data_IF_563049780742
#
_entry.id   IF_563049780742
#
_cell.length_a   1.000
_cell.length_b   1.000
_cell.length_c   1.000
_cell.angle_alpha   90.00
_cell.angle_beta   90.00
_cell.angle_gamma   90.00
#
_symmetry.space_group_name_H-M   'P 1'
#
loop_
_entity.id
_entity.type
_entity.pdbx_description
1 polymer ?
#
# COMPACT_ATOMS: atom_id res chain seq x y z
N UNK A 1 -26.57 10.09 4.52
CA UNK A 1 -25.62 10.19 3.15
C UNK A 1 -24.30 9.92 3.59
N UNK A 2 -23.56 8.99 2.19
CA UNK A 2 -22.57 8.61 2.53
C UNK A 2 -21.41 10.02 2.06
N UNK A 3 -20.40 10.62 2.74
CA UNK A 3 -19.61 11.44 2.28
C UNK A 3 -19.08 10.87 0.91
N UNK A 4 -19.13 11.69 0.09
CA UNK A 4 -18.15 11.57 -1.62
C UNK A 4 -16.61 11.31 -0.77
N UNK A 5 -16.36 10.04 -1.69
CA UNK A 5 -14.87 9.69 -1.39
C UNK A 5 -13.86 10.37 -2.66
N UNK A 6 -12.81 10.92 -2.19
CA UNK A 6 -12.02 11.16 -3.04
C UNK A 6 -10.85 10.60 -2.90
N UNK A 7 -10.42 10.42 -3.92
CA UNK A 7 -8.89 9.25 -3.98
C UNK A 7 -7.90 10.73 -4.54
N UNK A 8 -6.76 10.95 -3.91
CA UNK A 8 -6.11 11.86 -4.37
C UNK A 8 -4.66 11.58 -4.02
N UNK A 9 -4.08 12.63 -4.73
CA UNK A 9 -2.28 12.73 -3.86
C UNK A 9 -2.73 13.19 -2.70
N UNK A 10 -1.50 12.37 -2.13
CA UNK A 10 -1.03 14.05 -1.00
C UNK A 10 -0.35 14.82 -1.20
N UNK A 11 -1.21 16.02 -0.38
CA UNK A 11 -0.11 17.06 -0.31
C UNK A 11 0.77 17.12 1.35
N UNK A 12 1.72 17.56 1.23
CA UNK A 12 2.74 18.06 2.35
C UNK A 12 2.06 18.27 3.63
N UNK A 13 0.96 18.60 3.45
CA UNK A 13 0.33 18.73 4.74
C UNK A 13 -0.56 17.24 4.96
N UNK A 14 -0.93 16.51 4.45
CA UNK A 14 -1.48 14.84 4.65
C UNK A 14 0.06 14.60 5.30
N UNK A 15 1.20 14.19 5.47
CA UNK A 15 1.95 13.45 5.43
C UNK A 15 1.65 12.89 6.86
N UNK A 16 1.75 13.74 7.95
CA UNK A 16 1.64 13.54 8.93
C UNK A 16 0.57 12.74 9.60
N UNK A 17 -0.89 13.17 9.00
CA UNK A 17 -1.70 12.01 9.56
C UNK A 17 -1.93 10.56 8.92
N UNK A 18 -0.90 10.72 7.16
CA UNK A 18 -0.95 9.66 7.14
C UNK A 18 0.11 8.85 7.61
N UNK A 19 1.45 8.83 8.08
CA UNK A 19 2.16 8.41 8.81
C UNK A 19 1.22 8.08 10.37
N UNK A 20 0.46 8.78 10.88
CA UNK A 20 -0.37 8.53 11.95
C UNK A 20 -1.85 7.33 11.89
N UNK A 21 -1.89 7.22 10.45
CA UNK A 21 -3.12 6.50 10.05
C UNK A 21 -2.36 4.81 10.03
N UNK A 22 -1.09 5.07 9.37
CA UNK A 22 -0.56 3.65 8.75
C UNK A 22 0.20 2.94 10.97
N UNK A 23 0.33 3.91 11.39
CA UNK A 23 0.95 3.29 12.69
C UNK A 23 -0.12 2.61 13.27
N UNK A 24 -1.46 3.29 13.50
CA UNK A 24 -2.92 2.78 14.28
C UNK A 24 -3.20 1.70 13.31
N UNK A 25 -3.55 1.67 12.43
CA UNK A 25 -3.96 0.69 10.91
C UNK A 25 -3.25 -0.79 11.51
N UNK A 26 -1.99 -0.59 11.81
CA UNK A 26 -0.96 -1.40 11.67
C UNK A 26 -0.50 -2.15 13.38
N UNK A 27 -1.00 -1.27 14.00
CA UNK A 27 -0.75 -1.79 16.14
C UNK A 27 -1.43 -3.28 16.25
N UNK A 28 -2.13 -3.77 15.19
CA UNK A 28 -2.71 -5.10 15.54
C UNK A 28 -2.02 -6.37 15.10
N UNK A 29 -0.70 -5.84 14.21
CA UNK A 29 0.28 -7.10 13.77
C UNK A 29 2.00 -6.87 15.05
N UNK A 30 1.60 -5.59 15.74
CA UNK A 30 3.00 -5.89 16.68
C UNK A 30 3.29 -6.38 17.85
N UNK A 31 2.37 -7.35 18.40
CA UNK A 31 2.27 -8.70 18.82
C UNK A 31 3.01 -9.76 17.93
N UNK A 32 2.71 -9.75 16.76
CA UNK A 32 3.03 -10.86 15.81
C UNK A 32 4.58 -11.05 15.53
N UNK A 33 5.62 -10.02 15.91
CA UNK A 33 6.73 -10.23 15.82
C UNK A 33 7.95 -9.24 16.82
N UNK A 34 9.09 -9.59 17.09
CA UNK A 34 9.73 -8.86 17.93
C UNK A 34 9.70 -7.54 17.31
N UNK A 35 10.39 -6.87 18.73
CA UNK A 35 10.03 -5.24 19.12
C UNK A 35 10.77 -4.70 18.24
N UNK A 36 11.83 -5.08 17.72
CA UNK A 36 13.47 -4.57 16.40
C UNK A 36 12.75 -4.71 15.13
N UNK A 37 11.95 -6.21 15.24
CA UNK A 37 11.58 -5.74 13.29
C UNK A 37 10.35 -4.93 13.64
N UNK A 38 9.83 -4.77 14.31
CA UNK A 38 8.19 -3.62 14.42
C UNK A 38 9.10 -2.18 14.50
N UNK A 39 10.27 -1.83 15.11
CA UNK A 39 10.53 -0.60 14.93
C UNK A 39 11.07 -0.11 13.38
N UNK A 40 12.12 -1.77 12.70
CA UNK A 40 12.41 -1.69 11.60
C UNK A 40 11.09 -1.24 10.36
N UNK A 41 10.27 -1.97 10.78
CA UNK A 41 9.08 -1.91 9.40
C UNK A 41 8.44 -0.66 9.36
N UNK A 42 8.21 0.01 11.31
CA UNK A 42 7.75 1.16 11.30
C UNK A 42 8.73 2.50 10.67
N UNK A 43 9.91 2.44 11.02
CA UNK A 43 11.18 3.27 10.33
C UNK A 43 10.68 3.18 9.21
N UNK A 44 10.89 1.99 8.14
CA UNK A 44 10.84 1.66 6.84
C UNK A 44 9.23 2.24 6.25
N UNK A 45 8.44 2.36 6.83
CA UNK A 45 6.85 3.10 6.65
C UNK A 45 7.15 4.50 6.38
N UNK A 46 7.58 5.01 7.58
CA UNK A 46 7.72 6.35 7.67
C UNK A 46 8.75 7.02 6.20
N UNK A 47 9.81 6.14 6.69
CA UNK A 47 10.50 7.12 4.93
C UNK A 47 10.21 6.55 3.90
N UNK A 48 9.25 5.57 3.85
CA UNK A 48 8.90 5.35 2.11
C UNK A 48 7.53 6.74 2.14
N UNK A 49 6.72 7.16 3.10
CA UNK A 49 5.78 7.89 3.17
C UNK A 49 6.21 9.39 2.99
N UNK A 50 7.04 9.97 3.18
CA UNK A 50 8.00 11.25 3.52
C UNK A 50 9.24 10.95 2.22
N UNK A 51 9.10 9.89 1.30
CA UNK A 51 9.95 9.66 0.17
C UNK A 51 9.26 10.23 -1.03
N UNK A 52 9.95 11.36 -1.54
CA UNK A 52 9.70 11.84 -2.96
C UNK A 52 9.59 10.67 -4.55
N UNK A 53 10.45 9.86 -3.94
CA UNK A 53 10.20 8.24 -4.86
C UNK A 53 9.00 7.99 -4.40
N UNK A 54 8.17 8.17 -6.50
CA UNK A 54 6.82 7.32 -5.99
C UNK A 54 5.74 8.29 -5.93
N UNK A 55 4.34 8.02 -5.47
CA UNK A 55 3.49 9.13 -4.90
C UNK A 55 2.55 8.49 -4.05
N UNK A 56 2.38 9.21 -2.74
CA UNK A 56 1.29 8.68 -1.50
C UNK A 56 0.08 9.19 -2.42
N UNK A 57 -0.63 8.23 -2.13
CA UNK A 57 -1.83 8.26 -2.43
C UNK A 57 -3.07 8.30 -1.30
N UNK A 58 -4.22 9.37 -1.52
CA UNK A 58 -5.04 9.15 0.24
C UNK A 58 -6.58 9.57 -0.29
N UNK A 59 -7.13 8.56 0.57
CA UNK A 59 -8.71 8.21 0.34
C UNK A 59 -9.06 9.27 1.00
N UNK A 60 -10.04 10.54 1.31
CA UNK A 60 -10.52 11.41 1.73
C UNK A 60 -11.91 11.33 1.54
N UNK A 61 -12.57 11.36 2.92
CA UNK A 61 -14.12 11.54 2.76
C UNK A 61 -14.33 12.37 4.14
N UNK A 62 -15.23 13.36 3.66
CA UNK A 62 -15.49 14.64 5.13
C UNK A 62 -14.28 15.14 5.80
N UNK A 63 -13.52 15.36 4.48
CA UNK A 63 -12.22 16.68 5.28
C UNK A 63 -11.38 16.04 5.89
N UNK A 64 -11.46 14.47 6.04
CA UNK A 64 -10.58 13.26 6.37
C UNK A 64 -10.36 12.30 5.81
N UNK A 65 -8.73 12.50 5.93
CA UNK A 65 -7.92 11.51 5.47
C UNK A 65 -8.57 9.77 5.81
N UNK A 66 -8.88 8.92 5.08
CA UNK A 66 -9.78 7.43 5.51
C UNK A 66 -8.47 5.88 5.25
N UNK A 67 -7.63 6.44 4.17
CA UNK A 67 -7.06 5.61 3.85
C UNK A 67 -5.80 6.09 2.82
N UNK A 68 -4.71 5.51 2.94
CA UNK A 68 -3.64 5.81 1.70
C UNK A 68 -2.88 4.51 1.45
N UNK A 69 -2.24 4.80 0.15
CA UNK A 69 -1.09 3.89 -0.55
C UNK A 69 -0.35 4.42 -1.06
N UNK A 70 1.00 3.61 -0.76
CA UNK A 70 2.13 4.43 -1.74
C UNK A 70 2.42 3.53 -2.82
N UNK A 71 2.36 4.42 -4.05
CA UNK A 71 2.22 3.37 -5.20
C UNK A 71 3.67 4.04 -6.09
N UNK A 72 4.19 3.23 -6.53
CA UNK A 72 5.63 3.22 -7.30
C UNK A 72 5.24 2.95 -8.71
N UNK A 73 5.26 4.00 -9.97
CA UNK A 73 5.28 3.58 -11.14
C UNK A 73 6.34 2.86 -11.64
N UNK A 74 7.51 2.76 -10.94
CA UNK A 74 8.99 2.20 -11.46
C UNK A 74 9.12 1.50 -9.90
N UNK A 75 9.08 0.58 -9.95
CA UNK A 75 9.70 -0.78 -8.81
C UNK A 75 10.47 -0.29 -8.23
N UNK A 76 11.55 -0.16 -9.47
CA UNK A 76 13.19 0.58 -8.86
C UNK A 76 13.67 1.27 -7.65
N UNK A 77 12.22 2.49 -7.95
CA UNK A 77 12.22 3.44 -6.89
C UNK A 77 12.34 3.22 -5.54
N UNK A 78 11.59 2.02 -5.33
CA UNK A 78 10.81 1.87 -4.26
C UNK A 78 11.99 0.73 -3.15
N UNK A 79 13.48 1.29 -3.53
CA UNK A 79 14.28 0.83 -2.86
C UNK A 79 13.90 -0.70 -1.71
N UNK A 80 13.25 -1.42 -2.59
CA UNK A 80 12.51 -2.82 -2.08
C UNK A 80 11.99 -3.69 -2.76
N UNK A 81 12.96 -5.02 -2.76
CA UNK A 81 13.03 -6.62 -3.65
C UNK A 81 13.74 -5.86 -5.06
N UNK A 82 13.92 -7.21 -5.71
CA UNK A 82 14.39 -7.10 -7.16
C UNK A 82 12.91 -7.25 -7.88
N UNK A 83 12.61 -6.15 -8.99
CA UNK A 83 11.21 -6.67 -9.83
C UNK A 83 12.32 -6.49 -11.20
N UNK A 84 11.00 -7.27 -11.87
CA UNK A 84 11.30 -7.15 -13.53
C UNK A 84 11.81 -5.49 -13.92
N UNK A 85 12.23 -5.06 -14.85
CA UNK A 85 12.57 -3.76 -15.28
C UNK A 85 10.95 -3.39 -15.83
N UNK A 86 10.79 -2.11 -15.38
CA UNK A 86 9.26 -1.75 -15.74
C UNK A 86 8.15 -1.99 -15.46
N UNK A 87 8.18 -2.45 -14.38
CA UNK A 87 7.03 -3.08 -13.03
C UNK A 87 6.72 -2.23 -12.61
N UNK A 88 5.41 -1.88 -12.01
CA UNK A 88 5.53 -0.91 -11.00
C UNK A 88 4.81 -2.02 -9.77
N UNK A 89 5.06 -1.10 -7.92
CA UNK A 89 5.43 -1.42 -7.29
C UNK A 89 4.20 -1.08 -6.20
N UNK A 90 2.88 -1.46 -5.82
CA UNK A 90 2.49 -1.35 -4.64
C UNK A 90 2.55 -1.35 -3.23
N UNK A 91 2.76 -0.39 -1.91
CA UNK A 91 3.64 -0.69 -1.15
C UNK A 91 2.39 0.28 0.17
N UNK A 92 2.27 -0.45 1.10
CA UNK A 92 1.86 0.39 2.13
C UNK A 92 0.28 0.83 2.36
N UNK A 93 -0.07 -0.21 2.28
CA UNK A 93 -1.96 0.36 1.80
C UNK A 93 -2.59 0.00 3.29
N UNK A 94 -3.36 0.84 3.58
CA UNK A 94 -3.75 0.99 4.79
C UNK A 94 -5.39 1.73 4.76
N UNK A 95 -5.97 1.86 6.50
CA UNK A 95 -6.89 2.18 6.24
C UNK A 95 -7.29 2.17 7.84
N UNK A 96 -8.06 3.52 8.28
CA UNK A 96 -8.60 3.71 9.80
C UNK A 96 -8.91 2.27 9.96
N UNK A 97 -8.64 2.11 11.30
CA UNK A 97 -9.58 0.46 11.65
C UNK A 97 -10.97 1.10 11.68
N UNK A 98 -11.20 2.04 11.99
CA UNK A 98 -12.99 2.45 12.54
C UNK A 98 -13.69 2.59 11.08
N UNK A 99 -12.86 2.98 10.04
CA UNK A 99 -13.37 3.06 8.65
C UNK A 99 -12.95 1.46 7.41
N UNK A 100 -12.68 0.63 8.12
CA UNK A 100 -12.47 -0.77 7.34
C UNK A 100 -14.29 -1.04 7.16
N UNK A 101 -14.04 -1.50 5.45
CA UNK A 101 -15.54 -2.63 4.82
C UNK A 101 -16.57 -1.58 4.51
N UNK A 102 -15.67 -0.09 3.95
CA UNK A 102 -16.45 0.65 3.50
C UNK A 102 -15.74 1.09 1.74
N UNK A 103 -14.71 0.07 1.55
CA UNK A 103 -14.03 -0.10 0.10
C UNK A 103 -12.83 1.30 0.25
N UNK A 104 -12.64 1.84 0.87
CA UNK A 104 -11.32 2.56 0.49
C UNK A 104 -10.06 1.72 0.24
N UNK A 105 -9.63 0.61 0.64
CA UNK A 105 -8.64 -0.06 0.26
C UNK A 105 -9.02 -0.33 -1.33
N UNK A 106 -10.10 -0.87 -1.26
CA UNK A 106 -10.62 -1.46 -2.71
C UNK A 106 -10.00 -0.43 -3.81
N UNK A 107 -10.99 1.36 -3.43
CA UNK A 107 -10.84 2.40 -4.55
C UNK A 107 -9.09 2.86 -4.86
N UNK A 108 -8.36 3.04 -3.55
CA UNK A 108 -7.10 3.06 -3.71
C UNK A 108 -6.26 2.06 -4.19
N UNK A 109 -6.45 0.59 -4.54
CA UNK A 109 -5.94 -0.27 -5.47
C UNK A 109 -6.03 -0.04 -6.61
N UNK A 110 -8.16 0.48 -6.90
CA UNK A 110 -8.46 0.14 -7.94
C UNK A 110 -7.25 1.81 -8.97
N UNK A 111 -7.42 2.54 -8.33
CA UNK A 111 -6.74 3.50 -8.38
C UNK A 111 -5.05 3.48 -8.90
N UNK A 112 -4.67 2.84 -8.25
CA UNK A 112 -3.01 2.13 -8.30
C UNK A 112 -3.12 1.62 -9.55
N UNK A 113 -3.87 0.64 -10.46
CA UNK A 113 -3.90 0.45 -10.97
C UNK A 113 -4.88 0.91 -12.47
N UNK A 114 -5.12 1.98 -12.35
CA UNK A 114 -5.38 2.93 -13.38
C UNK A 114 -4.61 3.50 -14.10
N UNK A 115 -3.32 4.15 -12.81
CA UNK A 115 -2.44 4.94 -12.96
C UNK A 115 -1.63 3.79 -13.83
N UNK A 116 -1.12 2.76 -13.51
CA UNK A 116 -0.54 1.70 -14.22
C UNK A 116 -0.96 1.51 -15.34
N UNK A 117 -2.22 1.65 -16.20
CA UNK A 117 -2.51 1.04 -17.39
C UNK A 117 -2.01 2.55 -17.91
N UNK A 118 -2.29 3.85 -17.64
CA UNK A 118 -2.70 4.97 -18.19
C UNK A 118 -0.96 5.25 -18.36
N UNK A 119 0.29 5.08 -17.66
CA UNK A 119 1.38 4.89 -18.44
C UNK A 119 1.87 3.79 -18.54
N UNK A 120 1.15 3.08 -19.34
CA UNK A 120 1.64 1.57 -20.03
C UNK A 120 2.44 0.47 -19.43
N UNK A 121 2.07 0.87 -17.76
CA UNK A 121 3.17 -0.23 -17.68
C UNK A 121 2.08 -1.80 -17.29
N UNK A 122 3.57 -2.88 -17.70
CA UNK A 122 2.59 -4.12 -18.19
C UNK A 122 2.57 -4.73 -17.03
N UNK A 123 3.23 -4.62 -15.72
CA UNK A 123 3.09 -5.66 -14.69
C UNK A 123 3.06 -4.75 -12.98
N UNK A 124 2.48 -4.95 -12.18
CA UNK A 124 2.59 -4.18 -11.31
C UNK A 124 2.79 -5.43 -10.14
N UNK A 125 3.56 -5.18 -8.95
CA UNK A 125 4.06 -6.20 -8.18
C UNK A 125 3.76 -5.84 -6.71
N UNK A 126 3.31 -6.24 -5.63
CA UNK A 126 3.38 -5.96 -4.05
C UNK A 126 3.90 -7.06 -3.33
N UNK A 127 4.19 -6.72 -2.20
CA UNK A 127 4.38 -7.54 -0.84
C UNK A 127 3.85 -7.36 0.37
N UNK A 128 3.41 -8.51 0.69
CA UNK A 128 2.20 -8.19 2.00
C UNK A 128 2.74 -9.29 3.06
N UNK A 129 2.50 -9.27 4.12
CA UNK A 129 2.52 -9.80 5.00
C UNK A 129 1.43 -11.30 5.02
N UNK A 130 2.22 -12.23 5.57
CA UNK A 130 1.40 -13.49 5.50
C UNK A 130 0.33 -13.62 6.41
N UNK A 131 0.12 -12.44 7.75
CA UNK A 131 -0.93 -12.21 8.43
C UNK A 131 -2.15 -11.33 8.15
N UNK A 132 -1.38 -10.22 7.02
CA UNK A 132 -2.31 -8.90 6.34
C UNK A 132 -3.71 -9.66 5.11
N UNK A 133 -4.31 -10.81 5.94
CA UNK A 133 -5.46 -11.11 5.30
C UNK A 133 -6.43 -10.44 4.72
N UNK A 134 -6.74 -9.41 5.71
CA UNK A 134 -7.80 -8.11 4.80
C UNK A 134 -6.72 -7.53 3.50
N UNK A 135 -5.96 -7.01 3.71
CA UNK A 135 -4.83 -6.61 2.55
C UNK A 135 -5.24 -8.02 1.30
N UNK A 136 -4.58 -8.61 1.44
CA UNK A 136 -4.36 -10.48 1.00
C UNK A 136 -6.06 -10.45 0.31
N UNK A 137 -7.14 -10.21 0.71
CA UNK A 137 -8.40 -10.64 0.45
C UNK A 137 -8.43 -9.19 -0.98
N UNK A 138 -8.21 -7.93 -0.58
CA UNK A 138 -8.25 -6.99 -1.36
C UNK A 138 -7.78 -7.05 -3.07
N UNK A 139 -6.52 -7.52 -2.60
CA UNK A 139 -5.96 -7.73 -3.74
C UNK A 139 -6.15 -8.66 -4.96
N UNK A 140 -6.43 -10.05 -4.23
CA UNK A 140 -6.92 -11.27 -4.80
C UNK A 140 -9.08 -10.93 -5.19
N UNK A 141 -9.32 -9.94 -5.14
CA UNK A 141 -10.11 -9.24 -5.78
C UNK A 141 -10.29 -8.69 -6.65
N UNK A 142 -9.40 -7.79 -6.72
CA UNK A 142 -8.38 -6.87 -8.06
C UNK A 142 -7.99 -7.06 -8.57
N UNK A 143 -7.71 -8.93 -8.93
CA UNK A 143 -6.83 -9.46 -10.16
C UNK A 143 -5.91 -9.90 -9.74
N UNK A 144 -4.76 -9.81 -8.29
CA UNK A 144 -3.57 -9.90 -8.31
C UNK A 144 -3.61 -11.22 -7.93
N UNK A 145 -2.15 -12.37 -8.80
CA UNK A 145 -2.20 -13.39 -8.10
C UNK A 145 -0.96 -13.61 -7.82
N UNK A 146 -0.81 -14.98 -6.62
CA UNK A 146 0.64 -15.19 -5.95
C UNK A 146 1.47 -15.38 -6.75
N UNK A 147 2.70 -14.64 -6.36
CA UNK A 147 4.42 -14.79 -7.23
C UNK A 147 5.09 -15.42 -6.13
N UNK A 148 5.12 -16.44 -6.03
CA UNK A 148 6.02 -17.35 -4.75
C UNK A 148 7.13 -16.51 -5.38
N UNK A 149 7.74 -17.00 -6.79
CA UNK A 149 9.15 -16.58 -7.39
C UNK A 149 9.87 -15.55 -6.45
N UNK A 150 8.74 -14.30 -6.22
CA UNK A 150 9.16 -13.28 -5.76
C UNK A 150 9.40 -13.32 -4.07
N UNK A 151 8.56 -14.03 -2.94
CA UNK A 151 8.50 -14.20 -1.97
C UNK A 151 10.00 -13.88 -0.78
N UNK A 152 10.07 -13.46 -0.19
CA UNK A 152 11.28 -13.27 0.77
C UNK A 152 10.89 -14.56 2.18
N UNK A 153 11.67 -15.54 2.65
CA UNK A 153 12.24 -16.28 3.40
C UNK A 153 13.22 -16.14 4.03
N UNK A 154 12.94 -16.22 5.71
CA UNK A 154 11.37 -15.43 6.40
C UNK A 154 11.25 -13.97 5.46
N UNK A 155 9.86 -13.38 5.86
CA UNK A 155 9.25 -12.37 5.38
C UNK A 155 8.33 -12.43 4.54
N UNK A 156 7.95 -11.32 3.79
CA UNK A 156 6.43 -10.78 3.05
C UNK A 156 6.48 -11.95 1.88
N UNK A 157 5.31 -12.23 1.21
CA UNK A 157 4.87 -13.07 -0.12
C UNK A 157 4.60 -11.74 -0.56
N UNK A 158 4.37 -12.44 -1.86
CA UNK A 158 4.72 -11.53 -3.36
C UNK A 158 3.23 -11.70 -4.06
N UNK A 159 2.27 -10.56 -4.53
CA UNK A 159 1.56 -10.73 -5.46
C UNK A 159 2.02 -9.81 -7.23
N UNK A 160 1.28 -10.12 -8.26
CA UNK A 160 1.11 -9.87 -9.64
C UNK A 160 0.10 -9.68 -10.46
N UNK A 161 -0.05 -8.66 -10.60
CA UNK A 161 -1.03 -8.56 -11.90
C UNK A 161 -0.73 -8.01 -12.98
N UNK A 162 -0.87 -8.78 -14.28
CA UNK A 162 -0.78 -8.54 -15.52
C UNK A 162 -1.90 -7.79 -16.02
N UNK A 163 -1.40 -6.36 -16.63
CA UNK A 163 -2.35 -5.17 -17.00
C UNK A 163 -2.12 -5.27 -18.63
#
# INVERSE_FOLDING_TARGET
MSADILIRDATPDDLEAAEELVQVAYQEFKPLMPDFAWSRWMASIKEAIHSRAGMLLVAAAGGKIQGVVKFFPDAAQAAMGEWPAGAALIRILAVWPEARGRGYGTLLTAECLRRARAGGIPTIFLYTGTFMLAAQHIYEKSGFQRAPEFDRDPGPIAYRLDL
#
